data_IF_953536189522
#
_entry.id   IF_953536189522
#
_cell.length_a   1.000
_cell.length_b   1.000
_cell.length_c   1.000
_cell.angle_alpha   90.00
_cell.angle_beta   90.00
_cell.angle_gamma   90.00
#
_symmetry.space_group_name_H-M   'P 1'
#
loop_
_entity.id
_entity.type
_entity.pdbx_description
1 polymer ?
2 polymer ?
3 water ?
#
# COMPACT_ATOMS: atom_id res chain seq x y z
N UNK A 1 24.80 -1.86 -8.95
CA UNK A 1 24.02 -3.07 -9.15
C UNK A 1 23.26 -3.45 -7.89
N UNK A 2 22.49 -4.53 -7.97
CA UNK A 2 21.66 -5.01 -6.88
C UNK A 2 20.23 -4.52 -7.00
N UNK A 3 19.30 -5.31 -6.47
CA UNK A 3 17.89 -4.97 -6.50
C UNK A 3 17.24 -5.40 -5.20
N UNK A 4 16.62 -4.45 -4.50
CA UNK A 4 16.00 -4.71 -3.21
C UNK A 4 14.60 -4.13 -3.18
N UNK A 5 13.81 -4.60 -2.21
CA UNK A 5 12.54 -3.96 -1.92
C UNK A 5 12.83 -2.63 -1.24
N UNK A 6 12.91 -1.57 -2.02
CA UNK A 6 13.32 -0.26 -1.53
C UNK A 6 12.09 0.61 -1.30
N UNK A 7 12.00 1.18 -0.11
CA UNK A 7 10.93 2.09 0.25
C UNK A 7 11.41 3.54 0.18
N UNK A 8 10.46 4.45 0.09
CA UNK A 8 10.79 5.86 0.05
C UNK A 8 11.34 6.31 1.41
N UNK A 9 12.15 7.37 1.43
CA UNK A 9 12.53 7.97 2.72
C UNK A 9 11.31 8.44 3.49
N UNK A 10 11.24 8.09 4.76
CA UNK A 10 10.05 8.29 5.58
C UNK A 10 10.08 9.56 6.41
N UNK A 11 11.13 10.38 6.27
CA UNK A 11 11.26 11.56 7.13
C UNK A 11 10.08 12.51 7.01
N UNK A 12 9.68 12.83 5.78
CA UNK A 12 8.59 13.77 5.58
C UNK A 12 7.29 13.26 6.20
N UNK A 13 7.06 11.95 6.14
CA UNK A 13 5.83 11.40 6.71
C UNK A 13 5.93 11.28 8.22
N UNK A 14 7.13 11.03 8.75
CA UNK A 14 7.31 10.90 10.20
C UNK A 14 6.82 12.15 10.92
N UNK A 15 7.13 13.33 10.38
CA UNK A 15 6.75 14.59 11.00
C UNK A 15 5.26 14.87 11.04
N UNK A 16 4.43 14.03 10.41
CA UNK A 16 2.99 14.23 10.40
C UNK A 16 2.23 13.20 11.22
N UNK A 17 2.92 12.37 11.99
CA UNK A 17 2.28 11.27 12.70
C UNK A 17 1.99 11.66 14.15
N UNK A 18 0.74 11.43 14.57
CA UNK A 18 0.27 11.77 15.90
C UNK A 18 -0.51 10.58 16.45
N UNK A 19 -0.86 10.67 17.72
CA UNK A 19 -1.64 9.64 18.40
C UNK A 19 -3.01 10.20 18.75
N UNK A 20 -4.05 9.45 18.40
CA UNK A 20 -5.44 9.87 18.59
C UNK A 20 -6.12 8.88 19.53
N UNK A 21 -6.50 9.35 20.70
CA UNK A 21 -7.17 8.52 21.69
C UNK A 21 -8.61 9.00 21.89
N UNK A 22 -9.53 8.06 21.95
CA UNK A 22 -10.95 8.35 22.21
C UNK A 22 -11.48 7.24 23.10
N UNK A 23 -11.66 7.54 24.38
CA UNK A 23 -12.07 6.52 25.33
C UNK A 23 -10.90 5.62 25.65
N UNK A 24 -11.14 4.31 25.60
CA UNK A 24 -10.10 3.32 25.80
C UNK A 24 -9.41 2.94 24.50
N UNK A 25 -9.83 3.51 23.38
CA UNK A 25 -9.31 3.18 22.06
C UNK A 25 -8.33 4.25 21.60
N UNK A 26 -7.20 3.81 21.04
CA UNK A 26 -6.17 4.71 20.54
C UNK A 26 -5.59 4.14 19.25
N UNK A 27 -5.14 5.05 18.39
CA UNK A 27 -4.51 4.69 17.13
C UNK A 27 -3.72 5.88 16.62
N UNK A 28 -3.20 5.78 15.40
CA UNK A 28 -2.34 6.78 14.81
C UNK A 28 -3.15 7.75 13.94
N UNK A 29 -2.68 9.00 13.88
CA UNK A 29 -3.33 10.01 13.07
C UNK A 29 -2.34 10.73 12.18
N UNK A 30 -2.85 11.20 11.05
CA UNK A 30 -2.06 11.96 10.10
C UNK A 30 -2.40 13.44 10.24
N UNK A 31 -1.41 14.25 10.59
CA UNK A 31 -1.60 15.66 10.90
C UNK A 31 -1.00 16.50 9.76
N UNK A 32 -1.88 17.07 8.95
CA UNK A 32 -1.48 17.95 7.85
C UNK A 32 -2.21 19.28 8.02
N UNK A 33 -1.44 20.37 8.02
CA UNK A 33 -1.96 21.71 8.28
C UNK A 33 -2.68 21.65 9.62
N UNK A 34 -3.91 22.14 9.74
CA UNK A 34 -4.64 22.16 11.00
C UNK A 34 -5.68 21.04 11.09
N UNK A 35 -5.47 19.94 10.37
CA UNK A 35 -6.40 18.82 10.35
C UNK A 35 -5.65 17.54 10.68
N UNK A 36 -6.27 16.69 11.50
CA UNK A 36 -5.76 15.36 11.81
C UNK A 36 -6.71 14.33 11.23
N UNK A 37 -6.16 13.42 10.44
CA UNK A 37 -6.93 12.35 9.82
C UNK A 37 -6.62 11.04 10.52
N UNK A 38 -7.66 10.27 10.82
CA UNK A 38 -7.50 8.97 11.49
C UNK A 38 -8.68 8.09 11.11
N UNK A 39 -8.53 6.77 11.20
CA UNK A 39 -9.68 5.88 10.97
C UNK A 39 -10.79 6.16 11.97
N UNK A 40 -12.03 5.93 11.53
CA UNK A 40 -13.19 6.33 12.30
C UNK A 40 -13.52 5.36 13.42
N UNK A 41 -12.99 4.14 13.41
CA UNK A 41 -13.30 3.19 14.48
C UNK A 41 -12.56 3.50 15.78
N UNK A 42 -11.90 4.66 15.87
CA UNK A 42 -11.37 5.11 17.15
C UNK A 42 -12.49 5.47 18.13
N UNK A 43 -13.69 5.78 17.61
CA UNK A 43 -14.82 6.15 18.46
C UNK A 43 -15.60 4.92 18.85
N UNK A 44 -15.01 3.74 18.62
CA UNK A 44 -15.66 2.47 18.92
C UNK A 44 -15.11 1.89 20.22
N UNK A 45 -15.99 1.24 20.98
CA UNK A 45 -15.58 0.42 22.11
C UNK A 45 -15.44 -1.02 21.66
N UNK A 46 -14.81 -1.84 22.52
CA UNK A 46 -14.58 -3.24 22.18
C UNK A 46 -15.90 -3.97 21.89
N UNK A 47 -16.96 -3.61 22.61
CA UNK A 47 -18.26 -4.22 22.40
C UNK A 47 -19.05 -3.56 21.28
N UNK A 48 -18.56 -2.45 20.74
CA UNK A 48 -19.27 -1.69 19.71
C UNK A 48 -18.56 -1.80 18.36
N UNK A 49 -17.97 -2.96 18.07
CA UNK A 49 -17.23 -3.14 16.82
C UNK A 49 -17.78 -4.25 15.93
N UNK A 50 -18.83 -4.95 16.36
CA UNK A 50 -19.41 -5.99 15.50
C UNK A 50 -20.38 -5.38 14.49
N UNK A 51 -21.29 -4.53 14.95
CA UNK A 51 -22.27 -3.87 14.08
C UNK A 51 -22.39 -2.41 14.51
N UNK A 52 -21.39 -1.59 14.20
CA UNK A 52 -21.41 -0.20 14.66
C UNK A 52 -22.04 0.74 13.65
N UNK A 53 -22.85 1.67 14.16
CA UNK A 53 -23.35 2.77 13.35
C UNK A 53 -22.53 4.00 13.70
N UNK A 54 -21.57 4.33 12.83
CA UNK A 54 -20.65 5.43 13.10
C UNK A 54 -21.33 6.78 13.11
N UNK A 55 -22.45 6.92 12.39
CA UNK A 55 -23.20 8.18 12.46
C UNK A 55 -23.72 8.41 13.87
N UNK A 56 -24.30 7.38 14.49
CA UNK A 56 -24.76 7.48 15.87
C UNK A 56 -23.60 7.67 16.84
N UNK A 57 -22.51 6.91 16.63
CA UNK A 57 -21.39 6.98 17.55
C UNK A 57 -20.73 8.35 17.54
N UNK A 58 -20.72 9.02 16.38
CA UNK A 58 -19.99 10.28 16.25
C UNK A 58 -20.76 11.45 16.88
N UNK A 59 -22.07 11.54 16.64
CA UNK A 59 -22.86 12.61 17.26
C UNK A 59 -22.96 12.41 18.77
N UNK A 60 -22.65 11.22 19.27
CA UNK A 60 -22.58 10.97 20.70
C UNK A 60 -21.29 11.47 21.32
N UNK A 61 -20.43 12.14 20.54
CA UNK A 61 -19.12 12.58 21.00
C UNK A 61 -18.96 14.07 20.77
N UNK A 62 -18.10 14.67 21.59
CA UNK A 62 -17.75 16.09 21.52
C UNK A 62 -16.29 16.23 21.11
N UNK A 63 -15.86 17.48 20.96
CA UNK A 63 -14.47 17.75 20.63
C UNK A 63 -13.54 17.31 21.76
N UNK A 64 -13.97 17.45 23.02
CA UNK A 64 -13.12 17.11 24.15
C UNK A 64 -12.97 15.60 24.34
N UNK A 65 -13.72 14.79 23.58
CA UNK A 65 -13.58 13.34 23.67
C UNK A 65 -12.39 12.81 22.88
N UNK A 66 -11.69 13.66 22.13
CA UNK A 66 -10.60 13.24 21.25
C UNK A 66 -9.28 13.73 21.82
N UNK A 67 -8.48 12.79 22.31
CA UNK A 67 -7.14 13.10 22.80
C UNK A 67 -6.16 12.96 21.63
N UNK A 68 -5.63 14.09 21.18
CA UNK A 68 -4.67 14.14 20.08
C UNK A 68 -3.33 14.55 20.67
N UNK A 69 -2.33 13.69 20.54
CA UNK A 69 -1.00 13.93 21.09
C UNK A 69 0.02 13.93 19.97
N UNK A 70 0.79 15.01 19.89
CA UNK A 70 1.93 15.11 18.98
C UNK A 70 3.18 15.17 19.86
N UNK A 71 3.79 14.01 20.07
CA UNK A 71 4.91 13.94 20.99
C UNK A 71 4.45 14.21 22.41
N UNK A 72 5.09 15.19 23.05
CA UNK A 72 4.67 15.59 24.39
C UNK A 72 3.48 16.53 24.36
N UNK A 73 3.31 17.28 23.28
CA UNK A 73 2.27 18.30 23.20
C UNK A 73 0.94 17.63 22.90
N UNK A 74 -0.10 18.00 23.64
CA UNK A 74 -1.46 17.55 23.39
C UNK A 74 -2.16 18.60 22.53
N UNK A 75 -2.56 18.20 21.33
CA UNK A 75 -3.22 19.12 20.41
C UNK A 75 -4.67 19.33 20.81
N UNK A 76 -5.10 20.58 20.78
CA UNK A 76 -6.47 20.93 21.15
C UNK A 76 -7.39 20.74 19.95
N UNK A 77 -8.39 19.88 20.10
CA UNK A 77 -9.36 19.63 19.03
C UNK A 77 -10.43 20.71 19.08
N UNK A 78 -10.65 21.39 17.95
CA UNK A 78 -11.65 22.45 17.85
C UNK A 78 -12.72 22.15 16.83
N UNK A 79 -12.64 21.00 16.14
CA UNK A 79 -13.65 20.60 15.19
C UNK A 79 -13.51 19.13 14.85
N UNK A 80 -14.63 18.51 14.52
CA UNK A 80 -14.63 17.09 14.18
C UNK A 80 -15.74 16.84 13.18
N UNK A 81 -15.49 15.93 12.24
CA UNK A 81 -16.47 15.55 11.24
C UNK A 81 -16.00 14.26 10.58
N UNK A 82 -16.95 13.55 9.97
CA UNK A 82 -16.68 12.28 9.32
C UNK A 82 -16.68 12.45 7.81
N UNK A 83 -15.70 11.83 7.16
CA UNK A 83 -15.60 11.78 5.70
C UNK A 83 -15.48 10.30 5.34
N UNK A 84 -16.62 9.69 5.02
CA UNK A 84 -16.69 8.26 4.78
C UNK A 84 -16.14 7.51 5.99
N UNK A 85 -14.98 6.88 5.84
CA UNK A 85 -14.45 6.03 6.91
C UNK A 85 -13.30 6.69 7.69
N UNK A 86 -12.99 7.96 7.43
CA UNK A 86 -11.97 8.65 8.20
C UNK A 86 -12.62 9.77 9.01
N UNK A 87 -11.91 10.18 10.06
CA UNK A 87 -12.29 11.29 10.92
C UNK A 87 -11.37 12.47 10.65
N UNK A 88 -11.95 13.64 10.45
CA UNK A 88 -11.20 14.88 10.29
C UNK A 88 -11.35 15.69 11.58
N UNK A 89 -10.26 15.78 12.34
CA UNK A 89 -10.23 16.52 13.60
C UNK A 89 -9.49 17.83 13.38
N UNK A 90 -10.24 18.92 13.28
CA UNK A 90 -9.63 20.24 13.18
C UNK A 90 -8.98 20.62 14.52
N UNK A 91 -7.72 21.05 14.46
CA UNK A 91 -6.97 21.44 15.64
C UNK A 91 -6.53 22.90 15.51
N UNK A 92 -6.20 23.51 16.64
CA UNK A 92 -5.89 24.93 16.68
C UNK A 92 -4.50 25.26 16.18
N UNK A 93 -3.66 24.27 15.90
CA UNK A 93 -2.30 24.48 15.48
C UNK A 93 -2.07 23.78 14.14
N UNK A 94 -1.44 24.50 13.20
CA UNK A 94 -1.04 23.88 11.95
C UNK A 94 0.29 23.18 12.12
N UNK A 95 0.41 21.99 11.55
CA UNK A 95 1.65 21.23 11.64
C UNK A 95 2.78 21.96 10.94
N UNK A 96 3.80 22.43 11.65
CA UNK A 96 4.90 23.16 10.99
C UNK A 96 5.73 22.29 10.07
N UNK A 97 5.71 20.97 10.25
CA UNK A 97 6.43 20.04 9.40
C UNK A 97 5.58 19.53 8.25
N UNK A 98 4.50 20.23 7.91
CA UNK A 98 3.64 19.80 6.81
C UNK A 98 4.37 19.94 5.48
N UNK A 99 4.56 18.88 4.72
CA UNK A 99 5.19 18.99 3.41
C UNK A 99 4.15 19.27 2.33
N UNK A 100 4.64 19.56 1.14
CA UNK A 100 3.79 19.51 -0.04
C UNK A 100 3.24 18.10 -0.18
N UNK A 101 1.92 17.95 -0.09
CA UNK A 101 1.31 16.63 -0.08
C UNK A 101 0.16 16.56 -1.07
N UNK A 102 -0.28 15.34 -1.33
CA UNK A 102 -1.39 15.06 -2.23
C UNK A 102 -2.17 13.87 -1.69
N UNK A 103 -3.46 13.83 -2.01
CA UNK A 103 -4.34 12.71 -1.66
C UNK A 103 -4.75 12.04 -2.97
N UNK A 104 -4.11 10.91 -3.29
CA UNK A 104 -4.40 10.18 -4.52
C UNK A 104 -4.90 8.79 -4.16
N UNK A 105 -5.64 8.19 -5.08
CA UNK A 105 -6.09 6.81 -4.97
C UNK A 105 -5.42 6.01 -6.07
N UNK A 106 -4.79 4.91 -5.69
CA UNK A 106 -3.99 4.12 -6.62
C UNK A 106 -4.84 2.96 -7.12
N UNK A 107 -4.36 2.35 -8.21
CA UNK A 107 -4.88 1.20 -8.93
C UNK A 107 -4.22 -0.09 -8.44
N UNK A 108 -4.91 -1.22 -8.55
CA UNK A 108 -4.28 -2.51 -8.25
C UNK A 108 -3.03 -2.71 -9.11
N UNK A 109 -1.98 -3.22 -8.47
CA UNK A 109 -0.69 -3.38 -9.12
C UNK A 109 0.29 -2.25 -8.85
N UNK A 110 -0.18 -1.12 -8.33
CA UNK A 110 0.72 -0.03 -7.97
C UNK A 110 1.29 -0.25 -6.57
N UNK A 111 2.48 0.30 -6.35
CA UNK A 111 3.19 0.12 -5.09
C UNK A 111 3.21 1.43 -4.31
N UNK A 112 3.62 1.31 -3.06
CA UNK A 112 3.74 2.46 -2.15
C UNK A 112 4.52 1.99 -0.93
N UNK A 113 4.97 2.97 -0.14
CA UNK A 113 5.69 2.70 1.09
C UNK A 113 4.77 2.89 2.28
N UNK A 114 4.91 2.03 3.28
CA UNK A 114 4.10 2.06 4.49
C UNK A 114 5.01 2.44 5.65
N UNK A 115 4.55 3.37 6.47
CA UNK A 115 5.24 3.73 7.71
C UNK A 115 4.39 3.22 8.87
N UNK A 116 4.64 1.97 9.27
CA UNK A 116 3.91 1.39 10.38
C UNK A 116 4.19 2.16 11.66
N UNK A 117 3.13 2.58 12.34
CA UNK A 117 3.24 3.37 13.55
C UNK A 117 2.42 2.74 14.67
N UNK A 118 2.80 3.08 15.90
CA UNK A 118 2.05 2.69 17.09
C UNK A 118 2.13 3.82 18.08
N UNK A 119 0.99 4.21 18.65
CA UNK A 119 0.89 5.32 19.60
C UNK A 119 1.46 6.61 19.02
N UNK A 120 1.37 6.78 17.70
CA UNK A 120 1.89 7.94 17.03
C UNK A 120 3.36 7.90 16.68
N UNK A 121 4.09 6.85 17.09
CA UNK A 121 5.53 6.77 16.88
C UNK A 121 5.86 5.78 15.78
N UNK A 122 6.69 6.16 14.81
CA UNK A 122 7.05 5.23 13.73
C UNK A 122 7.85 4.05 14.24
N UNK A 123 7.48 2.86 13.77
CA UNK A 123 8.15 1.63 14.13
C UNK A 123 8.97 1.02 13.00
N UNK A 124 8.56 1.24 11.74
CA UNK A 124 9.29 0.70 10.61
C UNK A 124 8.71 1.17 9.31
N UNK A 125 9.43 0.90 8.23
CA UNK A 125 9.03 1.29 6.88
C UNK A 125 9.31 0.13 5.94
N UNK A 126 8.32 -0.21 5.10
CA UNK A 126 8.47 -1.28 4.12
C UNK A 126 7.64 -0.93 2.90
N UNK A 127 7.86 -1.71 1.83
CA UNK A 127 7.21 -1.51 0.55
C UNK A 127 6.04 -2.46 0.38
N UNK A 128 4.96 -1.98 -0.24
CA UNK A 128 3.74 -2.75 -0.40
C UNK A 128 3.20 -2.55 -1.80
N UNK A 129 2.28 -3.42 -2.20
CA UNK A 129 1.56 -3.29 -3.46
C UNK A 129 0.07 -3.44 -3.21
N UNK A 130 -0.72 -2.76 -4.05
CA UNK A 130 -2.17 -2.87 -4.06
C UNK A 130 -2.54 -4.09 -4.88
N UNK A 131 -2.91 -5.17 -4.20
CA UNK A 131 -3.19 -6.42 -4.89
C UNK A 131 -4.41 -6.26 -5.79
N UNK A 132 -4.51 -7.08 -6.85
CA UNK A 132 -5.70 -7.03 -7.70
C UNK A 132 -7.01 -7.24 -6.96
N UNK A 133 -7.00 -7.87 -5.78
CA UNK A 133 -8.19 -7.99 -4.95
C UNK A 133 -8.30 -6.86 -3.93
N UNK A 134 -7.56 -5.76 -4.14
CA UNK A 134 -7.62 -4.55 -3.33
C UNK A 134 -7.19 -4.76 -1.89
N UNK A 135 -6.52 -5.87 -1.60
CA UNK A 135 -5.89 -6.05 -0.30
C UNK A 135 -4.41 -5.64 -0.41
N UNK A 136 -3.75 -5.59 0.75
CA UNK A 136 -2.31 -5.43 0.80
C UNK A 136 -1.74 -6.48 1.74
N UNK A 137 -0.58 -7.02 1.40
CA UNK A 137 0.11 -7.98 2.25
C UNK A 137 1.12 -7.20 3.08
N UNK A 138 0.63 -6.67 4.21
CA UNK A 138 1.41 -5.81 5.06
C UNK A 138 1.91 -6.51 6.31
N UNK A 139 2.42 -5.70 7.24
CA UNK A 139 2.86 -6.18 8.55
C UNK A 139 2.26 -5.22 9.57
N UNK A 140 1.13 -5.59 10.14
CA UNK A 140 0.38 -4.72 11.04
C UNK A 140 -0.08 -5.50 12.25
N UNK A 141 0.03 -4.87 13.43
CA UNK A 141 -0.47 -5.40 14.68
C UNK A 141 -1.57 -4.50 15.21
N UNK A 142 -2.15 -4.88 16.35
CA UNK A 142 -3.15 -4.04 16.98
C UNK A 142 -2.56 -2.68 17.31
N UNK A 143 -3.29 -1.62 16.97
CA UNK A 143 -2.82 -0.27 17.18
C UNK A 143 -2.07 0.34 16.02
N UNK A 144 -2.03 -0.34 14.87
CA UNK A 144 -1.34 0.19 13.70
C UNK A 144 -2.25 0.99 12.78
N UNK A 145 -3.56 0.89 12.93
CA UNK A 145 -4.48 1.67 12.11
C UNK A 145 -4.14 3.16 12.24
N UNK A 146 -4.31 3.88 11.13
CA UNK A 146 -3.87 5.24 11.02
C UNK A 146 -2.50 5.38 10.39
N UNK A 147 -1.75 4.29 10.29
CA UNK A 147 -0.53 4.30 9.48
C UNK A 147 -0.91 4.51 8.03
N UNK A 148 -0.05 5.22 7.30
CA UNK A 148 -0.37 5.66 5.95
C UNK A 148 0.58 5.03 4.95
N UNK A 149 0.07 4.80 3.75
CA UNK A 149 0.88 4.44 2.61
C UNK A 149 1.05 5.66 1.72
N UNK A 150 2.21 5.74 1.05
CA UNK A 150 2.53 6.96 0.34
C UNK A 150 3.57 6.68 -0.73
N UNK A 151 3.63 7.59 -1.70
CA UNK A 151 4.73 7.70 -2.64
C UNK A 151 5.28 9.12 -2.54
N UNK A 152 6.49 9.31 -3.06
CA UNK A 152 7.15 10.61 -3.04
C UNK A 152 7.62 10.93 -4.45
N UNK A 153 7.24 12.10 -4.95
CA UNK A 153 7.72 12.62 -6.22
C UNK A 153 8.32 13.99 -5.98
N UNK A 154 9.62 14.13 -6.28
CA UNK A 154 10.36 15.35 -6.02
C UNK A 154 10.25 15.75 -4.56
N UNK A 155 9.44 16.77 -4.26
CA UNK A 155 9.21 17.20 -2.89
C UNK A 155 7.82 16.85 -2.39
N UNK A 156 6.95 16.30 -3.23
CA UNK A 156 5.55 16.12 -2.89
C UNK A 156 5.29 14.70 -2.41
N UNK A 157 4.68 14.58 -1.23
CA UNK A 157 4.28 13.28 -0.69
C UNK A 157 2.87 12.97 -1.17
N UNK A 158 2.72 11.92 -1.98
CA UNK A 158 1.42 11.50 -2.46
C UNK A 158 0.87 10.44 -1.52
N UNK A 159 0.03 10.87 -0.58
CA UNK A 159 -0.63 9.93 0.32
C UNK A 159 -1.69 9.15 -0.44
N UNK A 160 -1.65 7.82 -0.31
CA UNK A 160 -2.54 6.97 -1.09
C UNK A 160 -3.22 5.88 -0.28
N UNK A 161 -2.89 5.72 1.00
CA UNK A 161 -3.45 4.64 1.79
C UNK A 161 -3.46 5.02 3.26
N UNK A 162 -4.47 4.53 3.97
CA UNK A 162 -4.47 4.60 5.43
C UNK A 162 -4.93 3.24 5.95
N UNK A 163 -4.23 2.71 6.95
CA UNK A 163 -4.51 1.37 7.43
C UNK A 163 -5.73 1.35 8.34
N UNK A 164 -6.50 0.27 8.24
CA UNK A 164 -7.74 0.16 9.01
C UNK A 164 -7.84 -1.18 9.74
N UNK A 165 -7.79 -2.29 9.01
CA UNK A 165 -8.15 -3.57 9.57
C UNK A 165 -7.29 -4.68 8.98
N UNK A 166 -7.37 -5.86 9.59
CA UNK A 166 -6.73 -7.07 9.10
C UNK A 166 -7.80 -8.12 8.84
N UNK A 167 -7.77 -8.70 7.64
CA UNK A 167 -8.74 -9.72 7.27
C UNK A 167 -8.37 -11.04 7.94
N UNK A 168 -9.33 -11.96 8.07
CA UNK A 168 -9.02 -13.24 8.74
C UNK A 168 -7.87 -14.01 8.11
N UNK A 169 -7.64 -13.87 6.80
CA UNK A 169 -6.55 -14.57 6.14
C UNK A 169 -5.18 -13.99 6.49
N UNK A 170 -5.12 -12.86 7.18
CA UNK A 170 -3.88 -12.22 7.52
C UNK A 170 -3.56 -10.99 6.68
N UNK A 171 -4.17 -10.87 5.51
CA UNK A 171 -4.00 -9.69 4.67
C UNK A 171 -4.72 -8.51 5.30
N UNK A 172 -4.45 -7.31 4.82
CA UNK A 172 -4.94 -6.09 5.43
C UNK A 172 -5.75 -5.28 4.44
N UNK A 173 -6.68 -4.48 4.97
CA UNK A 173 -7.54 -3.64 4.17
C UNK A 173 -7.49 -2.22 4.72
N UNK A 174 -7.78 -1.27 3.84
CA UNK A 174 -7.76 0.12 4.25
C UNK A 174 -8.39 1.00 3.20
N UNK A 175 -8.24 2.30 3.38
CA UNK A 175 -8.89 3.31 2.55
C UNK A 175 -7.84 4.25 1.97
N UNK A 176 -8.29 5.08 1.02
CA UNK A 176 -7.50 6.23 0.63
C UNK A 176 -7.62 7.30 1.72
N UNK A 177 -6.98 8.44 1.49
CA UNK A 177 -6.99 9.50 2.50
C UNK A 177 -8.30 10.29 2.51
N UNK A 178 -9.25 9.97 1.63
CA UNK A 178 -10.59 10.51 1.70
C UNK A 178 -11.55 9.58 2.42
N UNK A 179 -11.08 8.43 2.88
CA UNK A 179 -11.88 7.52 3.67
C UNK A 179 -12.64 6.47 2.91
N UNK A 180 -12.38 6.32 1.61
CA UNK A 180 -13.07 5.36 0.78
C UNK A 180 -12.25 4.08 0.70
N UNK A 181 -12.85 2.97 1.13
CA UNK A 181 -12.14 1.71 1.23
C UNK A 181 -11.65 1.24 -0.14
N UNK A 182 -10.52 0.53 -0.13
CA UNK A 182 -10.04 -0.20 -1.29
C UNK A 182 -10.68 -1.58 -1.25
N UNK A 183 -11.55 -1.86 -2.23
CA UNK A 183 -12.22 -3.15 -2.29
C UNK A 183 -13.53 -3.18 -1.51
N UNK A 184 -14.16 -4.36 -1.45
CA UNK A 184 -15.48 -4.50 -0.82
C UNK A 184 -15.40 -4.83 0.67
N UNK A 185 -14.63 -4.04 1.41
CA UNK A 185 -14.42 -4.27 2.84
C UNK A 185 -15.00 -3.11 3.64
N UNK A 186 -15.65 -3.45 4.74
CA UNK A 186 -16.23 -2.47 5.65
C UNK A 186 -15.53 -2.60 7.01
N UNK A 187 -15.54 -1.52 7.77
CA UNK A 187 -14.81 -1.48 9.05
C UNK A 187 -15.70 -2.02 10.17
N UNK A 188 -16.00 -3.32 10.08
CA UNK A 188 -16.69 -4.05 11.12
C UNK A 188 -15.91 -5.33 11.39
N UNK A 189 -15.84 -5.72 12.67
CA UNK A 189 -15.16 -6.96 13.05
C UNK A 189 -16.09 -8.13 12.77
N UNK A 190 -16.27 -8.40 11.48
CA UNK A 190 -17.17 -9.43 10.99
C UNK A 190 -16.42 -10.33 10.01
N UNK A 191 -17.06 -11.45 9.67
CA UNK A 191 -16.49 -12.37 8.70
C UNK A 191 -16.49 -11.73 7.31
N UNK A 192 -15.30 -11.51 6.76
CA UNK A 192 -15.14 -10.89 5.46
C UNK A 192 -14.02 -11.60 4.72
N UNK A 193 -14.22 -11.78 3.41
CA UNK A 193 -13.24 -12.44 2.56
C UNK A 193 -12.96 -11.57 1.35
N UNK A 194 -11.71 -11.60 0.91
CA UNK A 194 -11.33 -10.89 -0.31
C UNK A 194 -11.52 -11.79 -1.51
N UNK A 195 -11.69 -11.16 -2.68
CA UNK A 195 -11.70 -11.91 -3.91
C UNK A 195 -10.40 -12.63 -4.14
N UNK A 196 -10.46 -13.70 -4.92
CA UNK A 196 -9.26 -14.46 -5.25
C UNK A 196 -8.24 -13.56 -5.92
N UNK A 197 -7.00 -13.60 -5.45
CA UNK A 197 -5.96 -12.74 -5.97
C UNK A 197 -5.30 -13.34 -7.20
N UNK A 198 -4.75 -12.47 -8.04
CA UNK A 198 -3.99 -12.86 -9.21
C UNK A 198 -2.63 -12.17 -9.18
N UNK A 199 -1.73 -12.67 -10.02
CA UNK A 199 -0.38 -12.14 -10.12
C UNK A 199 -0.36 -10.95 -11.07
N UNK A 200 0.30 -9.87 -10.66
CA UNK A 200 0.40 -8.66 -11.48
C UNK A 200 1.44 -8.93 -12.56
N UNK A 201 0.97 -9.24 -13.78
CA UNK A 201 1.85 -9.70 -14.84
C UNK A 201 2.85 -8.63 -15.25
N UNK A 202 2.38 -7.40 -15.46
CA UNK A 202 3.27 -6.34 -15.92
C UNK A 202 4.37 -6.08 -14.91
N UNK A 203 4.12 -6.33 -13.63
CA UNK A 203 5.16 -6.15 -12.63
C UNK A 203 6.19 -7.27 -12.72
N UNK A 204 5.76 -8.49 -13.02
CA UNK A 204 6.70 -9.60 -13.14
C UNK A 204 7.66 -9.35 -14.30
N UNK A 205 7.15 -8.85 -15.43
CA UNK A 205 8.02 -8.55 -16.56
C UNK A 205 8.99 -7.43 -16.21
N UNK A 206 8.51 -6.40 -15.51
CA UNK A 206 9.40 -5.32 -15.08
C UNK A 206 10.47 -5.85 -14.13
N UNK A 207 10.10 -6.76 -13.24
CA UNK A 207 11.08 -7.38 -12.36
C UNK A 207 12.05 -8.26 -13.16
N UNK A 208 11.59 -8.84 -14.27
CA UNK A 208 12.47 -9.62 -15.12
C UNK A 208 13.49 -8.73 -15.83
N UNK A 209 13.05 -7.54 -16.26
CA UNK A 209 13.98 -6.58 -16.83
C UNK A 209 14.99 -6.11 -15.79
N UNK A 210 14.58 -5.98 -14.53
CA UNK A 210 15.51 -5.62 -13.46
C UNK A 210 16.59 -6.68 -13.31
N UNK A 211 16.22 -7.96 -13.47
CA UNK A 211 17.19 -9.04 -13.39
C UNK A 211 18.18 -8.99 -14.54
N UNK A 212 17.69 -8.72 -15.76
CA UNK A 212 18.58 -8.61 -16.92
C UNK A 212 19.55 -7.46 -16.73
N UNK A 213 19.08 -6.36 -16.13
CA UNK A 213 19.95 -5.19 -15.92
C UNK A 213 21.06 -5.54 -14.95
N UNK A 214 20.81 -6.43 -14.00
CA UNK A 214 21.78 -6.78 -12.97
C UNK A 214 22.51 -8.09 -13.26
N UNK A 215 22.53 -8.53 -14.53
CA UNK A 215 23.33 -9.66 -14.93
C UNK A 215 22.65 -11.01 -14.88
N UNK A 216 21.39 -11.07 -14.44
CA UNK A 216 20.63 -12.32 -14.41
C UNK A 216 19.95 -12.51 -15.77
N UNK A 217 20.49 -13.43 -16.58
CA UNK A 217 19.96 -13.66 -17.92
C UNK A 217 19.69 -15.13 -18.21
N UNK A 218 19.78 -16.01 -17.21
CA UNK A 218 19.64 -17.45 -17.47
C UNK A 218 18.26 -17.82 -17.97
N UNK A 219 17.25 -17.00 -17.69
CA UNK A 219 15.88 -17.28 -18.11
C UNK A 219 15.58 -16.80 -19.53
N UNK A 220 16.48 -16.03 -20.14
CA UNK A 220 16.24 -15.52 -21.48
C UNK A 220 16.32 -16.65 -22.51
N UNK A 221 15.52 -16.50 -23.58
CA UNK A 221 15.53 -17.46 -24.67
C UNK A 221 15.37 -16.71 -25.99
N UNK A 222 15.74 -17.40 -27.08
CA UNK A 222 15.65 -16.84 -28.41
C UNK A 222 14.21 -16.72 -28.91
N UNK A 223 13.26 -17.39 -28.26
CA UNK A 223 11.88 -17.43 -28.74
C UNK A 223 11.15 -16.13 -28.45
N UNK A 224 10.11 -15.89 -29.24
CA UNK A 224 9.19 -14.78 -29.05
C UNK A 224 7.77 -15.34 -28.97
N UNK A 225 6.80 -14.44 -28.89
CA UNK A 225 5.39 -14.83 -28.84
C UNK A 225 4.55 -13.62 -29.22
N UNK A 226 3.26 -13.87 -29.43
CA UNK A 226 2.28 -12.81 -29.63
C UNK A 226 1.55 -12.54 -28.31
N UNK A 227 0.99 -11.32 -28.23
CA UNK A 227 0.26 -10.93 -27.02
C UNK A 227 -0.91 -11.86 -26.73
N UNK A 228 -1.49 -12.46 -27.78
CA UNK A 228 -2.64 -13.34 -27.58
C UNK A 228 -2.22 -14.72 -27.10
N UNK A 229 -1.14 -15.27 -27.64
CA UNK A 229 -0.67 -16.58 -27.19
C UNK A 229 -0.10 -16.51 -25.79
N UNK A 230 0.51 -15.38 -25.41
CA UNK A 230 1.00 -15.24 -24.05
C UNK A 230 -0.15 -15.12 -23.05
N UNK A 231 -1.16 -14.33 -23.39
CA UNK A 231 -2.28 -14.13 -22.48
C UNK A 231 -3.07 -15.42 -22.27
N UNK A 232 -3.07 -16.31 -23.26
CA UNK A 232 -3.72 -17.60 -23.08
C UNK A 232 -3.02 -18.45 -22.04
N UNK A 233 -1.70 -18.30 -21.91
CA UNK A 233 -0.97 -19.01 -20.88
C UNK A 233 -1.05 -18.27 -19.54
N UNK A 234 -1.07 -16.94 -19.58
CA UNK A 234 -1.20 -16.16 -18.35
C UNK A 234 -2.50 -16.46 -17.64
N UNK A 235 -3.59 -16.63 -18.39
CA UNK A 235 -4.88 -16.93 -17.76
C UNK A 235 -4.86 -18.28 -17.08
N UNK A 236 -4.11 -19.25 -17.62
CA UNK A 236 -4.06 -20.58 -17.02
C UNK A 236 -3.31 -20.58 -15.69
N UNK A 237 -2.36 -19.65 -15.52
CA UNK A 237 -1.55 -19.58 -14.31
C UNK A 237 -1.97 -18.44 -13.40
N UNK A 238 -3.19 -17.95 -13.54
CA UNK A 238 -3.75 -16.92 -12.66
C UNK A 238 -2.93 -15.63 -12.72
N UNK A 239 -2.53 -15.25 -13.92
CA UNK A 239 -1.85 -13.99 -14.15
C UNK A 239 -2.82 -13.00 -14.79
N UNK A 240 -2.62 -11.71 -14.51
CA UNK A 240 -3.45 -10.68 -15.12
C UNK A 240 -3.16 -10.60 -16.62
N UNK A 241 -4.16 -10.24 -17.42
CA UNK A 241 -3.93 -10.11 -18.86
C UNK A 241 -2.98 -8.96 -19.16
N UNK A 242 -2.09 -9.18 -20.12
CA UNK A 242 -1.18 -8.14 -20.58
C UNK A 242 -1.84 -7.34 -21.70
N UNK A 243 -1.88 -6.03 -21.54
CA UNK A 243 -2.46 -5.13 -22.52
C UNK A 243 -1.37 -4.46 -23.34
N UNK A 244 -1.79 -3.85 -24.46
CA UNK A 244 -0.84 -3.09 -25.27
C UNK A 244 -0.26 -1.92 -24.48
N UNK A 245 -1.05 -1.33 -23.59
CA UNK A 245 -0.51 -0.26 -22.74
C UNK A 245 0.59 -0.77 -21.84
N UNK A 246 0.44 -2.00 -21.33
CA UNK A 246 1.52 -2.63 -20.57
C UNK A 246 2.78 -2.75 -21.41
N UNK A 247 2.64 -3.20 -22.66
CA UNK A 247 3.79 -3.30 -23.54
C UNK A 247 4.41 -1.93 -23.80
N UNK A 248 3.59 -0.89 -23.82
CA UNK A 248 4.12 0.46 -24.02
C UNK A 248 4.80 0.97 -22.75
N UNK A 249 4.26 0.62 -21.58
CA UNK A 249 4.87 1.04 -20.32
C UNK A 249 6.26 0.41 -20.17
N UNK A 250 6.39 -0.87 -20.52
CA UNK A 250 7.66 -1.57 -20.46
C UNK A 250 8.63 -1.14 -21.55
N UNK A 251 8.25 -0.15 -22.37
CA UNK A 251 9.08 0.32 -23.45
C UNK A 251 10.49 0.71 -23.05
N UNK A 252 10.61 1.66 -22.12
CA UNK A 252 11.96 2.06 -21.67
C UNK A 252 12.85 0.90 -21.25
N UNK A 253 12.37 0.03 -20.37
CA UNK A 253 13.18 -1.12 -19.97
C UNK A 253 13.46 -2.06 -21.15
N UNK A 254 12.54 -2.13 -22.11
CA UNK A 254 12.75 -2.97 -23.28
C UNK A 254 13.90 -2.43 -24.13
N UNK A 255 13.93 -1.12 -24.37
CA UNK A 255 14.99 -0.53 -25.19
C UNK A 255 16.31 -0.49 -24.45
N UNK A 256 16.27 -0.26 -23.13
CA UNK A 256 17.51 -0.17 -22.36
C UNK A 256 18.26 -1.49 -22.35
N UNK A 257 17.55 -2.61 -22.42
CA UNK A 257 18.17 -3.93 -22.43
C UNK A 257 18.22 -4.55 -23.82
N UNK A 258 17.56 -3.95 -24.81
CA UNK A 258 17.51 -4.54 -26.13
C UNK A 258 16.67 -5.79 -26.23
N UNK A 259 15.74 -5.99 -25.31
CA UNK A 259 14.87 -7.15 -25.29
C UNK A 259 13.44 -6.67 -25.53
N UNK A 260 12.83 -7.15 -26.60
CA UNK A 260 11.44 -6.82 -26.87
C UNK A 260 10.56 -7.38 -25.76
N UNK A 261 9.43 -6.69 -25.52
CA UNK A 261 8.51 -7.14 -24.49
C UNK A 261 7.97 -8.53 -24.81
N UNK A 262 7.53 -8.73 -26.06
CA UNK A 262 6.99 -10.02 -26.46
C UNK A 262 8.07 -11.11 -26.38
N UNK A 263 9.34 -10.73 -26.55
CA UNK A 263 10.42 -11.69 -26.33
C UNK A 263 10.56 -12.03 -24.85
N UNK A 264 10.49 -11.01 -23.98
CA UNK A 264 10.50 -11.26 -22.55
C UNK A 264 9.29 -12.07 -22.10
N UNK A 265 8.14 -11.87 -22.76
CA UNK A 265 6.96 -12.65 -22.43
C UNK A 265 7.17 -14.13 -22.72
N UNK A 266 7.99 -14.45 -23.73
CA UNK A 266 8.31 -15.85 -24.01
C UNK A 266 9.14 -16.46 -22.89
N UNK A 267 10.01 -15.68 -22.25
CA UNK A 267 10.74 -16.18 -21.10
C UNK A 267 9.79 -16.44 -19.92
N UNK A 268 8.83 -15.53 -19.71
CA UNK A 268 7.85 -15.74 -18.65
C UNK A 268 7.00 -16.97 -18.93
N UNK A 269 6.60 -17.17 -20.19
CA UNK A 269 5.86 -18.36 -20.56
C UNK A 269 6.61 -19.63 -20.17
N UNK A 270 7.91 -19.67 -20.46
CA UNK A 270 8.70 -20.86 -20.14
C UNK A 270 8.85 -21.02 -18.63
N UNK A 271 9.07 -19.92 -17.90
CA UNK A 271 9.19 -20.00 -16.45
C UNK A 271 7.90 -20.49 -15.81
N UNK A 272 6.75 -20.12 -16.37
CA UNK A 272 5.48 -20.56 -15.82
C UNK A 272 5.17 -22.02 -16.16
N UNK A 273 5.61 -22.50 -17.32
CA UNK A 273 5.32 -23.88 -17.71
C UNK A 273 6.34 -24.86 -17.15
N UNK A 274 7.57 -24.41 -16.89
CA UNK A 274 8.64 -25.29 -16.44
C UNK A 274 9.15 -24.99 -15.04
N UNK A 275 8.75 -23.87 -14.42
CA UNK A 275 9.34 -23.57 -13.14
C UNK A 275 10.75 -23.03 -13.31
N UNK A 276 11.48 -22.97 -12.20
CA UNK A 276 12.83 -22.44 -12.20
C UNK A 276 13.90 -23.51 -12.12
N UNK A 277 13.56 -24.74 -11.72
CA UNK A 277 14.49 -25.87 -11.67
C UNK A 277 15.68 -25.55 -10.76
N UNK A 278 15.36 -25.21 -9.52
CA UNK A 278 16.36 -24.93 -8.53
C UNK A 278 17.12 -23.63 -8.70
N UNK A 279 16.80 -22.84 -9.71
CA UNK A 279 17.49 -21.58 -9.95
C UNK A 279 16.81 -20.45 -9.18
N UNK A 280 17.45 -19.28 -9.20
CA UNK A 280 16.92 -18.09 -8.56
C UNK A 280 17.08 -16.90 -9.49
N UNK A 281 16.18 -15.94 -9.36
CA UNK A 281 16.23 -14.68 -10.10
C UNK A 281 16.27 -13.56 -9.07
N UNK A 282 17.33 -12.77 -9.11
CA UNK A 282 17.52 -11.66 -8.17
C UNK A 282 17.36 -12.13 -6.72
N UNK A 283 17.92 -13.30 -6.43
CA UNK A 283 17.85 -13.83 -5.08
C UNK A 283 16.49 -14.33 -4.65
N UNK A 284 15.60 -14.64 -5.59
CA UNK A 284 14.26 -15.12 -5.27
C UNK A 284 13.94 -16.36 -6.09
N UNK A 285 13.23 -17.30 -5.47
CA UNK A 285 12.76 -18.49 -6.17
C UNK A 285 11.37 -18.33 -6.73
N UNK A 286 10.67 -17.24 -6.41
CA UNK A 286 9.35 -16.94 -6.94
C UNK A 286 9.42 -15.72 -7.85
N UNK A 287 8.51 -15.68 -8.82
CA UNK A 287 8.41 -14.52 -9.71
C UNK A 287 7.80 -13.35 -8.94
N UNK A 288 8.59 -12.31 -8.73
CA UNK A 288 8.14 -11.15 -7.95
C UNK A 288 7.22 -10.27 -8.76
N UNK A 289 6.11 -9.85 -8.14
CA UNK A 289 5.10 -9.04 -8.82
C UNK A 289 4.79 -7.74 -8.07
N UNK A 290 5.66 -7.34 -7.15
CA UNK A 290 5.45 -6.10 -6.40
C UNK A 290 6.48 -5.03 -6.77
N UNK A 291 6.90 -5.00 -8.03
CA UNK A 291 7.78 -3.95 -8.56
C UNK A 291 7.16 -3.42 -9.84
N UNK A 292 6.71 -2.17 -9.81
CA UNK A 292 6.20 -1.55 -11.02
C UNK A 292 7.35 -1.24 -11.99
N UNK A 293 7.04 -1.01 -13.26
CA UNK A 293 8.08 -0.53 -14.18
C UNK A 293 8.77 0.74 -13.71
N UNK A 294 8.03 1.66 -13.09
CA UNK A 294 8.67 2.84 -12.51
C UNK A 294 9.59 2.46 -11.36
N UNK A 295 9.18 1.48 -10.55
CA UNK A 295 10.02 1.03 -9.45
C UNK A 295 11.37 0.52 -9.95
N UNK A 296 11.37 -0.21 -11.07
CA UNK A 296 12.62 -0.72 -11.62
C UNK A 296 13.48 0.44 -12.14
N UNK A 297 12.87 1.35 -12.90
CA UNK A 297 13.61 2.49 -13.42
C UNK A 297 14.13 3.36 -12.28
N UNK A 298 13.33 3.52 -11.21
CA UNK A 298 13.77 4.31 -10.08
C UNK A 298 15.00 3.70 -9.41
N UNK A 299 14.98 2.39 -9.18
CA UNK A 299 16.09 1.74 -8.49
C UNK A 299 17.33 1.69 -9.36
N UNK A 300 17.17 1.41 -10.65
CA UNK A 300 18.31 1.18 -11.53
C UNK A 300 18.83 2.45 -12.19
N UNK A 301 18.23 3.61 -11.92
CA UNK A 301 18.72 4.88 -12.41
C UNK A 301 19.07 5.88 -11.32
N UNK A 302 18.75 5.59 -10.06
CA UNK A 302 19.12 6.45 -8.96
C UNK A 302 18.39 7.77 -8.92
N UNK A 303 17.06 7.72 -8.85
CA UNK A 303 16.24 8.92 -8.73
C UNK A 303 16.09 9.26 -7.25
N UNK A 304 16.38 10.50 -6.89
CA UNK A 304 16.35 10.96 -5.51
C UNK A 304 15.20 11.95 -5.30
N UNK A 305 15.07 12.39 -4.05
CA UNK A 305 13.99 13.31 -3.66
C UNK A 305 14.47 14.33 -2.64
N UNK B 1 -13.27 -16.44 13.26
CA UNK B 1 -12.65 -16.06 12.00
C UNK B 1 -13.30 -14.81 11.41
N UNK B 2 -13.19 -13.70 12.13
CA UNK B 2 -13.71 -12.42 11.69
C UNK B 2 -12.57 -11.41 11.58
N UNK B 3 -12.85 -10.32 10.89
CA UNK B 3 -11.87 -9.26 10.73
C UNK B 3 -11.55 -8.61 12.06
N UNK B 4 -10.44 -7.87 12.08
CA UNK B 4 -9.97 -7.19 13.27
C UNK B 4 -9.70 -5.74 12.92
N UNK B 5 -10.37 -4.81 13.62
CA UNK B 5 -10.02 -3.40 13.54
C UNK B 5 -8.82 -3.16 14.44
N UNK B 6 -7.72 -2.69 13.86
CA UNK B 6 -6.42 -2.73 14.53
C UNK B 6 -6.13 -1.39 15.20
N UNK B 7 -6.79 -1.16 16.32
CA UNK B 7 -6.55 -0.01 17.17
C UNK B 7 -6.04 -0.49 18.54
N UNK B 8 -5.75 0.48 19.41
CA UNK B 8 -5.39 0.27 20.82
C UNK B 8 -3.99 -0.30 21.02
N UNK B 9 -3.04 0.59 21.37
CA UNK B 9 -1.76 0.25 21.99
C UNK B 9 -0.78 -0.47 21.07
N UNK B 10 0.12 -1.27 21.68
CA UNK B 10 1.20 -1.97 20.99
C UNK B 10 2.04 -1.01 20.15
#
# INVERSE_FOLDING_TARGET
SGFRKMAFPSGKVEGCMVQVTCGTTTLNGLWLDDVVYCPRHVICTSEDMLNPNYEDLLIRKSNHNFLVQAGNVQLRVIGHSMQNCVLKLKVDTANPKTPKYKFVRIQPGQTFSVLACYNGSPSGVYQCAMRPNFTIKGSFLNGSAGSVGFNIDYDCVSFCYMHHMELPTGVHAGTDLEGNFYGPFVDRQTAQAAGTDTTITVNVLAWLYAAVINGDRWFLNRFTTTLNDFNLVAMKYNYEPLTQDHVDILGPLSAQTGIAVLDMCASLKELLQNGMNGRTILGSALLEDEFTPFDVVRQCSGVTFQ
NVATLQAENV
#
